data_IF_888313476251
#
_entry.id   IF_888313476251
#
_cell.length_a   1.000
_cell.length_b   1.000
_cell.length_c   1.000
_cell.angle_alpha   90.00
_cell.angle_beta   90.00
_cell.angle_gamma   90.00
#
_symmetry.space_group_name_H-M   'P 1'
#
loop_
_entity.id
_entity.type
_entity.pdbx_description
1 polymer ?
#
# COMPACT_ATOMS: atom_id res chain seq x y z
N UNK A 1 25.96 -20.24 17.24
CA UNK A 1 25.68 -19.23 16.17
C UNK A 1 24.38 -19.33 16.03
N UNK A 2 23.89 -20.48 15.78
CA UNK A 2 22.54 -21.16 15.23
C UNK A 2 21.20 -20.01 16.57
N UNK A 3 21.25 -19.82 17.60
CA UNK A 3 20.15 -19.13 18.30
C UNK A 3 20.43 -17.73 18.40
N UNK A 4 20.63 -17.31 17.76
CA UNK A 4 20.89 -15.48 17.94
C UNK A 4 19.83 -14.79 17.28
N UNK A 5 18.87 -16.07 15.88
CA UNK A 5 17.88 -15.58 15.12
C UNK A 5 16.39 -15.88 16.21
N UNK A 6 16.53 -16.79 16.92
CA UNK A 6 15.27 -17.41 17.54
C UNK A 6 15.06 -16.34 18.77
N UNK A 7 16.11 -15.67 19.52
CA UNK A 7 16.16 -14.39 20.59
C UNK A 7 15.72 -13.30 20.04
N UNK A 8 15.57 -12.74 18.85
CA UNK A 8 15.28 -11.40 18.02
C UNK A 8 13.69 -11.51 17.27
N UNK A 9 13.44 -12.86 16.33
CA UNK A 9 12.45 -13.13 16.00
C UNK A 9 10.90 -12.13 16.55
N UNK A 10 10.81 -11.26 16.42
CA UNK A 10 9.13 -10.96 16.80
C UNK A 10 9.38 -9.53 17.83
N UNK A 11 10.65 -9.45 18.26
CA UNK A 11 10.84 -7.88 18.92
C UNK A 11 10.20 -6.59 18.07
N UNK A 12 9.23 -5.72 18.58
CA UNK A 12 8.64 -4.43 18.41
C UNK A 12 9.79 -4.13 18.20
N UNK A 13 9.89 -2.96 17.34
CA UNK A 13 10.66 -1.90 16.95
C UNK A 13 10.59 -1.10 18.22
N UNK A 14 11.78 -0.81 18.97
CA UNK A 14 12.21 -0.21 20.15
C UNK A 14 11.16 1.10 20.15
N UNK A 15 10.70 1.87 21.48
CA UNK A 15 9.56 3.30 21.64
C UNK A 15 10.75 4.51 20.72
N UNK A 16 12.01 4.59 20.37
CA UNK A 16 12.15 6.10 19.62
C UNK A 16 11.92 6.19 18.24
N UNK A 17 11.82 5.03 17.78
CA UNK A 17 11.26 4.76 16.13
C UNK A 17 10.15 5.06 15.91
N UNK A 18 10.47 6.77 15.29
CA UNK A 18 9.27 7.60 14.48
C UNK A 18 8.96 6.93 13.46
N UNK A 19 7.87 5.92 13.26
CA UNK A 19 7.10 5.28 11.98
C UNK A 19 7.05 6.15 11.25
N UNK A 20 7.59 6.24 9.65
CA UNK A 20 6.50 6.97 9.23
C UNK A 20 5.62 6.26 8.26
N UNK A 21 4.25 6.96 8.45
CA UNK A 21 3.27 6.51 8.46
C UNK A 21 3.15 5.74 6.61
N UNK A 22 2.65 4.71 6.65
CA UNK A 22 3.11 4.01 5.36
C UNK A 22 1.69 4.51 4.63
N UNK A 23 1.62 4.86 3.39
CA UNK A 23 -0.01 4.95 2.61
C UNK A 23 0.33 4.95 0.99
N UNK A 24 -0.77 4.22 -0.05
CA UNK A 24 -0.57 4.36 -1.34
C UNK A 24 -0.77 5.51 -1.59
N UNK A 25 -0.29 5.86 -2.76
CA UNK A 25 -0.60 7.42 -3.27
C UNK A 25 -0.65 7.06 -5.04
N UNK A 26 -1.35 7.58 -5.32
CA UNK A 26 -1.57 7.54 -6.72
C UNK A 26 -0.91 8.72 -7.68
N UNK A 27 0.07 8.36 -8.39
CA UNK A 27 0.85 9.59 -9.41
C UNK A 27 0.26 10.05 -10.73
N UNK A 28 0.72 10.98 -11.02
CA UNK A 28 0.14 11.62 -12.13
C UNK A 28 -0.32 11.02 -13.63
N UNK A 29 0.24 10.16 -13.95
CA UNK A 29 0.16 9.33 -14.74
C UNK A 29 -0.59 8.23 -15.07
N UNK A 30 -1.30 8.24 -13.89
CA UNK A 30 -2.46 7.36 -13.78
C UNK A 30 -3.07 7.53 -14.97
N UNK A 31 -4.20 6.82 -15.47
CA UNK A 31 -4.74 6.45 -17.05
C UNK A 31 -6.63 6.11 -16.32
N UNK A 32 -6.44 5.83 -15.32
CA UNK A 32 -8.15 5.55 -14.63
C UNK A 32 -8.45 4.41 -15.23
N UNK A 33 -8.05 3.25 -15.46
CA UNK A 33 -8.30 2.19 -16.23
C UNK A 33 -8.90 1.06 -15.34
N UNK A 34 -9.25 1.49 -14.12
CA UNK A 34 -9.89 0.52 -13.07
C UNK A 34 -9.21 -0.75 -12.64
N UNK A 35 -8.40 -1.14 -13.15
CA UNK A 35 -7.49 -2.52 -12.61
C UNK A 35 -7.47 -2.65 -11.08
N UNK A 36 -6.93 -1.21 -10.47
CA UNK A 36 -6.67 -1.21 -9.08
C UNK A 36 -7.88 -1.40 -8.26
N UNK A 37 -9.23 -1.08 -9.06
CA UNK A 37 -10.27 -1.44 -7.72
C UNK A 37 -10.79 -2.89 -7.81
N UNK A 38 -10.87 -3.57 -9.03
CA UNK A 38 -11.08 -4.96 -9.16
C UNK A 38 -9.77 -5.63 -7.88
N UNK A 39 -8.57 -5.12 -8.09
CA UNK A 39 -7.79 -6.04 -7.14
C UNK A 39 -7.81 -5.40 -5.52
N UNK A 40 -8.68 -4.54 -5.36
CA UNK A 40 -8.71 -3.57 -3.98
C UNK A 40 -9.59 -5.26 -3.21
N UNK A 41 -9.18 -6.25 -2.15
CA UNK A 41 -10.09 -6.96 -1.68
C UNK A 41 -11.01 -5.72 -0.37
N UNK A 42 -10.46 -4.95 -0.26
CA UNK A 42 -10.98 -3.73 0.88
C UNK A 42 -11.82 -2.50 0.07
N UNK A 43 -12.23 -2.87 -0.93
CA UNK A 43 -13.04 -2.26 -1.90
C UNK A 43 -12.61 -0.45 -1.65
N UNK A 44 -11.64 -0.04 -1.61
CA UNK A 44 -10.86 1.27 -1.17
C UNK A 44 -10.65 2.09 -1.92
N UNK A 45 -10.95 1.49 -3.20
CA UNK A 45 -10.31 2.73 -4.41
C UNK A 45 -11.20 2.63 -5.41
N UNK A 46 -11.48 3.84 -5.97
CA UNK A 46 -12.94 3.79 -7.01
C UNK A 46 -11.98 4.97 -8.12
N UNK A 47 -12.75 5.15 -9.26
CA UNK A 47 -12.37 5.54 -10.16
C UNK A 47 -13.28 7.02 -9.91
N UNK A 48 -12.30 7.98 -9.79
CA UNK A 48 -12.90 9.79 -10.37
C UNK A 48 -12.41 10.48 -11.05
N UNK A 49 -12.60 11.30 -11.56
CA UNK A 49 -11.87 12.72 -13.15
C UNK A 49 -10.88 11.56 -13.82
N UNK A 50 -11.10 10.29 -14.45
CA UNK A 50 -10.36 9.40 -14.68
C UNK A 50 -8.61 9.46 -13.94
N UNK A 51 -9.15 8.95 -12.86
CA UNK A 51 -7.88 8.57 -11.51
C UNK A 51 -8.31 7.86 -10.83
N UNK A 52 -7.36 6.90 -10.32
CA UNK A 52 -7.49 6.37 -8.92
C UNK A 52 -7.72 7.24 -7.91
N UNK A 53 -8.66 7.32 -7.23
CA UNK A 53 -8.90 7.84 -5.66
C UNK A 53 -9.29 6.64 -4.93
N UNK A 54 -8.46 7.34 -3.33
CA UNK A 54 -8.31 6.27 -2.37
C UNK A 54 -8.89 6.53 -1.36
N UNK A 55 -9.76 5.71 -0.92
CA UNK A 55 -10.11 5.88 0.48
C UNK A 55 -9.50 5.80 1.40
N UNK A 56 -8.73 6.57 2.43
CA UNK A 56 -7.90 6.03 3.30
C UNK A 56 -8.16 5.24 4.43
N UNK A 57 -9.53 5.47 4.70
CA UNK A 57 -10.47 4.50 5.87
C UNK A 57 -10.52 3.62 6.01
N UNK A 58 -11.02 2.95 4.82
CA UNK A 58 -10.98 1.62 4.30
C UNK A 58 -9.55 0.65 4.00
N UNK A 59 -8.40 1.81 3.22
CA UNK A 59 -6.77 1.32 2.89
C UNK A 59 -6.45 0.88 4.27
N UNK A 60 -6.24 -0.66 4.03
CA UNK A 60 -5.09 -1.66 5.28
C UNK A 60 -4.02 -1.33 4.34
N UNK A 61 -3.28 -0.60 3.46
CA UNK A 61 -2.22 -0.80 3.00
C UNK A 61 -1.76 -1.96 2.52
N UNK A 62 -2.42 -3.08 2.38
CA UNK A 62 -2.02 -3.88 1.81
C UNK A 62 -1.28 -4.66 0.28
N UNK A 63 -0.99 -3.48 -0.18
CA UNK A 63 -0.12 -2.78 -1.42
C UNK A 63 -0.20 -3.89 -2.77
N UNK A 64 -1.19 -4.74 -2.94
CA UNK A 64 -2.11 -5.78 -3.95
C UNK A 64 -2.72 -4.85 -5.15
N UNK A 65 -2.85 -3.80 -4.66
CA UNK A 65 -3.01 -2.84 -5.83
C UNK A 65 -1.89 -1.87 -6.75
N UNK A 66 -0.88 -2.34 -6.41
CA UNK A 66 0.45 -1.82 -6.88
C UNK A 66 0.63 -2.75 -7.95
N UNK A 67 1.21 -3.58 -7.41
CA UNK A 67 2.06 -4.86 -9.20
C UNK A 67 0.63 -4.89 -10.27
N UNK A 68 -0.32 -4.84 -9.97
CA UNK A 68 -1.09 -5.19 -10.94
C UNK A 68 -1.65 -3.62 -11.82
N UNK A 69 -1.25 -2.41 -11.45
CA UNK A 69 -1.56 -1.33 -12.03
C UNK A 69 -0.79 -1.50 -13.59
N UNK A 70 -1.06 -1.70 -14.76
CA UNK A 70 -0.58 -1.58 -15.71
C UNK A 70 0.49 -0.69 -16.13
N UNK A 71 0.52 0.42 -15.60
CA UNK A 71 0.90 1.93 -15.75
C UNK A 71 1.89 2.17 -14.82
N UNK A 72 2.01 1.46 -13.92
CA UNK A 72 2.77 1.44 -12.27
C UNK A 72 2.39 2.40 -11.59
N UNK A 73 1.21 3.75 -11.67
CA UNK A 73 0.59 4.65 -10.94
C UNK A 73 0.67 4.16 -9.96
N UNK A 74 0.02 3.44 -9.02
CA UNK A 74 0.35 3.51 -7.60
C UNK A 74 1.27 2.95 -6.79
N UNK A 75 1.86 3.22 -5.85
CA UNK A 75 3.40 3.55 -4.84
C UNK A 75 2.66 2.91 -3.46
N UNK A 76 3.14 2.28 -2.97
CA UNK A 76 3.31 2.43 -1.39
C UNK A 76 4.31 3.09 -1.01
N UNK A 77 4.23 3.94 0.08
CA UNK A 77 5.36 4.97 0.61
C UNK A 77 4.95 5.04 1.91
#
# INVERSE_FOLDING_TARGET
MQDYWLANFGKRAPESIKIKTRRIIVLPFCKGCGTCVETCPNFAINIVNQKALINYEKCIICGYCAPKCPEFALRLV
#
